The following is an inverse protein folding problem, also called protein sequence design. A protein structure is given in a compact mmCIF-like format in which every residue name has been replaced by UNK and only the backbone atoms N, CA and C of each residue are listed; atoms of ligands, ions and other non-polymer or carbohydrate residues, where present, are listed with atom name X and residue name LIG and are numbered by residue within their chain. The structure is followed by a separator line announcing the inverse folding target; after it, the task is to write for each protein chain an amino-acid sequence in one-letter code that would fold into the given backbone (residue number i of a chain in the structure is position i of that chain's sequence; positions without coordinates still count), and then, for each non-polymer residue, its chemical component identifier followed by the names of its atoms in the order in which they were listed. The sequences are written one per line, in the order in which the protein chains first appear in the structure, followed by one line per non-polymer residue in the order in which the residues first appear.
data_IF_785317145759
#
_entry.id   IF_785317145759
#
_cell.length_a   1.000
_cell.length_b   1.000
_cell.length_c   1.000
_cell.angle_alpha   90.00
_cell.angle_beta   90.00
_cell.angle_gamma   90.00
#
_symmetry.space_group_name_H-M   'P 1'
#
loop_
_entity.id
_entity.type
_entity.pdbx_description
1 polymer ?
#
# COMPACT_ATOMS: atom_id res chain seq x y z
N UNK A 1 8.38 -21.36 -32.30
CA UNK A 1 9.01 -20.46 -31.66
C UNK A 1 8.58 -19.10 -30.80
N UNK A 2 7.77 -19.12 -30.47
CA UNK A 2 6.57 -18.03 -29.77
C UNK A 2 6.49 -18.39 -28.20
N UNK A 3 6.94 -18.14 -27.15
CA UNK A 3 6.72 -17.53 -26.17
C UNK A 3 7.60 -17.07 -25.55
N UNK A 4 8.59 -16.72 -26.23
CA UNK A 4 9.77 -15.26 -25.30
C UNK A 4 8.94 -13.89 -24.96
N UNK A 5 8.10 -13.92 -25.29
CA UNK A 5 7.75 -12.34 -24.95
C UNK A 5 6.52 -12.17 -23.11
N UNK A 6 7.01 -13.16 -22.88
CA UNK A 6 5.98 -13.24 -21.56
C UNK A 6 6.85 -12.88 -20.66
N UNK A 7 8.16 -12.53 -20.40
CA UNK A 7 8.98 -12.37 -19.70
C UNK A 7 10.08 -10.81 -20.02
N UNK A 8 8.97 -9.78 -19.89
CA UNK A 8 9.04 -8.81 -19.61
C UNK A 8 8.27 -7.85 -19.31
N UNK A 9 7.26 -8.59 -18.50
CA UNK A 9 6.69 -7.58 -17.04
C UNK A 9 7.82 -6.85 -16.54
N UNK A 10 7.95 -5.92 -16.54
CA UNK A 10 8.98 -5.19 -15.43
C UNK A 10 9.37 -5.82 -14.16
N UNK A 11 10.39 -6.10 -13.63
CA UNK A 11 10.98 -6.71 -12.34
C UNK A 11 10.04 -5.93 -11.40
N UNK A 12 8.90 -5.95 -10.83
CA UNK A 12 8.13 -5.14 -10.09
C UNK A 12 8.09 -6.01 -8.78
N UNK A 13 7.75 -4.98 -7.77
CA UNK A 13 7.43 -5.58 -6.48
C UNK A 13 5.88 -5.69 -6.25
N UNK A 14 5.43 -6.78 -6.01
CA UNK A 14 4.34 -7.44 -5.65
C UNK A 14 3.83 -7.08 -4.13
N UNK A 15 2.36 -6.55 -4.17
CA UNK A 15 1.42 -5.92 -3.37
C UNK A 15 0.44 -6.57 -3.17
N UNK A 16 0.33 -7.49 -1.59
CA UNK A 16 -0.75 -7.78 -1.44
C UNK A 16 -1.74 -7.14 -0.16
N UNK A 17 -2.72 -7.31 -0.15
CA UNK A 17 -3.72 -6.66 0.87
C UNK A 17 -3.81 -7.56 2.34
N UNK A 18 -3.86 -7.67 3.07
CA UNK A 18 -3.86 -8.61 3.75
C UNK A 18 -4.54 -8.23 5.33
N UNK A 19 -5.43 -8.81 6.24
CA UNK A 19 -6.15 -8.52 7.02
C UNK A 19 -5.83 -9.48 8.61
N UNK A 20 -4.55 -10.13 8.60
CA UNK A 20 -3.65 -10.97 9.79
C UNK A 20 -2.56 -11.64 9.27
N UNK A 21 -1.80 -11.47 10.31
CA UNK A 21 0.02 -11.76 10.26
C UNK A 21 0.11 -12.99 9.76
N UNK A 22 -0.49 -13.73 8.71
CA UNK A 22 -0.57 -14.75 7.94
C UNK A 22 -0.13 -14.62 6.27
N UNK A 23 1.22 -14.48 6.44
CA UNK A 23 1.67 -13.77 4.90
C UNK A 23 2.92 -13.89 4.97
N UNK A 24 4.11 -14.30 5.90
CA UNK A 24 5.28 -14.63 5.85
C UNK A 24 5.79 -15.22 5.11
N UNK A 25 5.36 -15.89 4.42
CA UNK A 25 5.30 -17.29 3.72
C UNK A 25 5.42 -16.40 1.89
N UNK A 26 4.91 -15.50 1.92
CA UNK A 26 4.55 -14.37 0.62
C UNK A 26 5.33 -13.78 0.13
N UNK A 27 6.36 -13.45 -0.32
CA UNK A 27 7.39 -12.61 -0.73
C UNK A 27 6.69 -11.51 -1.43
N UNK A 28 7.17 -9.82 -0.63
CA UNK A 28 6.61 -8.70 -1.39
C UNK A 28 6.30 -7.79 -0.16
N UNK A 29 5.28 -6.88 -0.35
CA UNK A 29 4.89 -5.46 0.49
C UNK A 29 3.55 -6.28 0.69
N UNK A 30 2.96 -6.17 2.04
CA UNK A 30 1.55 -6.04 2.66
C UNK A 30 1.00 -5.31 2.90
N UNK A 31 0.41 -4.63 2.46
CA UNK A 31 -0.39 -3.84 3.14
C UNK A 31 -1.40 -4.57 4.08
N UNK A 32 -1.27 -4.80 5.49
CA UNK A 32 -2.18 -5.25 6.26
C UNK A 32 -2.69 -3.69 6.77
N UNK A 33 -4.33 -4.30 7.27
CA UNK A 33 -5.23 -3.30 8.25
C UNK A 33 -4.75 -2.92 9.12
N UNK A 34 -4.40 -1.65 9.60
CA UNK A 34 -3.98 -1.02 10.53
C UNK A 34 -4.06 -1.38 11.98
N UNK A 35 -5.75 -1.98 12.51
CA UNK A 35 -5.46 -2.44 13.72
C UNK A 35 -5.23 -4.05 14.43
N UNK A 36 -4.69 -4.51 13.39
CA UNK A 36 -4.38 -6.04 13.35
C UNK A 36 -3.21 -5.70 14.23
N UNK A 37 -3.16 -7.11 15.16
CA UNK A 37 -2.13 -7.21 16.14
C UNK A 37 -2.07 -5.78 17.17
N UNK A 38 -3.05 -4.75 16.88
CA UNK A 38 -3.18 -4.14 18.18
C UNK A 38 -4.30 -4.33 19.37
N UNK A 39 -4.46 -3.21 20.51
CA UNK A 39 -5.27 -3.52 21.27
C UNK A 39 -7.08 -3.43 20.83
N UNK A 40 -6.60 -2.20 19.37
CA UNK A 40 -7.98 -1.90 18.48
C UNK A 40 -8.57 -2.96 18.06
N UNK A 41 -9.78 -3.07 18.06
CA UNK A 41 -10.86 -4.28 17.51
C UNK A 41 -11.16 -3.40 15.89
N UNK A 42 -11.02 -2.25 15.49
CA UNK A 42 -11.57 -2.03 14.22
C UNK A 42 -10.56 -0.63 13.72
N UNK A 43 -10.80 -0.99 12.07
CA UNK A 43 -9.68 0.03 11.59
C UNK A 43 -9.73 1.56 11.73
N UNK A 44 -8.99 2.37 12.00
CA UNK A 44 -8.96 3.41 12.31
C UNK A 44 -9.79 4.72 10.81
N UNK A 45 -10.74 5.64 11.77
CA UNK A 45 -11.49 6.05 11.19
C UNK A 45 -10.83 7.65 10.93
N UNK A 46 -10.61 8.01 9.67
CA UNK A 46 -10.30 9.48 9.54
C UNK A 46 -11.62 10.16 8.73
N UNK A 47 -12.90 10.90 9.80
CA UNK A 47 -13.85 10.88 9.05
C UNK A 47 -14.69 10.66 8.14
N UNK A 48 -14.78 9.42 8.64
CA UNK A 48 -15.91 8.24 8.05
C UNK A 48 -14.49 7.74 6.95
N UNK A 49 -13.12 7.80 6.33
CA UNK A 49 -12.68 7.20 6.28
C UNK A 49 -11.65 6.32 6.87
N UNK A 50 -11.47 4.75 5.99
CA UNK A 50 -10.80 3.82 6.30
C UNK A 50 -9.63 3.27 5.35
N UNK A 51 -8.50 4.32 5.20
CA UNK A 51 -7.79 4.40 4.60
C UNK A 51 -5.92 4.64 5.40
N UNK A 52 -5.97 3.71 6.67
CA UNK A 52 -4.50 3.23 6.74
C UNK A 52 -4.45 1.90 6.89
N UNK A 53 -3.44 2.32 6.67
CA UNK A 53 -2.37 0.69 6.44
C UNK A 53 -1.46 0.41 7.41
N UNK A 54 -0.62 -0.93 7.90
CA UNK A 54 0.92 -0.69 8.35
C UNK A 54 1.01 -1.68 7.30
N UNK A 55 2.47 -1.47 6.94
CA UNK A 55 3.21 -1.59 5.72
C UNK A 55 4.43 -2.73 5.72
N UNK A 56 4.33 -4.16 5.66
CA UNK A 56 5.64 -5.15 5.93
C UNK A 56 6.15 -5.77 4.78
N UNK A 57 7.67 -5.61 4.45
CA UNK A 57 8.11 -6.46 3.54
C UNK A 57 8.53 -7.09 4.20
N UNK A 58 8.64 -8.64 3.23
CA UNK A 58 8.94 -9.60 2.82
C UNK A 58 9.21 -10.19 2.08
N UNK A 59 10.79 -10.86 2.42
CA UNK A 59 11.54 -11.55 1.55
C UNK A 59 12.33 -13.00 1.98
N UNK A 60 12.32 -14.00 1.50
CA UNK A 60 12.40 -15.38 1.98
C UNK A 60 11.97 -15.80 3.44
N UNK A 61 11.02 -15.90 3.86
CA UNK A 61 10.59 -15.62 5.19
C UNK A 61 10.87 -14.86 6.37
N UNK A 62 11.68 -13.55 5.98
CA UNK A 62 12.05 -12.51 6.95
C UNK A 62 11.05 -11.05 7.12
N UNK A 63 9.93 -11.18 7.56
CA UNK A 63 9.22 -9.30 7.97
C UNK A 63 10.11 -8.64 8.68
N UNK A 64 9.93 -7.61 7.98
CA UNK A 64 10.37 -6.15 8.51
C UNK A 64 9.02 -5.13 8.33
N UNK A 65 9.16 -4.66 9.04
CA UNK A 65 8.03 -3.42 9.01
C UNK A 65 8.39 -2.21 8.69
N UNK A 66 7.92 -1.15 7.57
CA UNK A 66 7.91 0.08 6.58
C UNK A 66 7.58 1.04 7.49
N UNK A 67 6.60 0.71 8.56
CA UNK A 67 5.96 1.62 9.31
C UNK A 67 4.40 1.69 8.99
N UNK A 68 3.64 3.12 8.95
CA UNK A 68 2.55 3.35 8.07
C UNK A 68 2.00 3.86 6.53
N UNK A 69 1.29 3.63 6.37
CA UNK A 69 0.70 4.53 4.96
C UNK A 69 -0.30 4.72 4.77
N UNK A 70 -1.27 6.01 4.42
CA UNK A 70 -2.64 5.83 4.32
C UNK A 70 -2.45 6.05 2.91
N UNK A 71 -3.32 5.55 2.28
CA UNK A 71 -4.33 4.84 1.14
C UNK A 71 -5.30 5.01 0.39
N UNK A 72 -5.60 6.17 0.04
CA UNK A 72 -7.00 6.68 -0.33
C UNK A 72 -7.34 6.18 -2.20
N UNK A 73 -8.41 5.96 -1.98
CA UNK A 73 -8.73 5.33 -3.30
C UNK A 73 -9.96 5.95 -4.20
N UNK A 74 -10.08 6.76 -4.88
CA UNK A 74 -11.02 7.71 -5.72
C UNK A 74 -12.23 6.37 -5.84
N UNK A 75 -13.43 7.42 -5.22
CA UNK A 75 -14.93 6.95 -5.13
C UNK A 75 -15.14 5.47 -4.02
N UNK A 76 -13.90 5.41 -3.15
CA UNK A 76 -14.23 4.74 -2.16
C UNK A 76 -13.58 5.19 -0.31
N UNK A 77 -14.91 5.44 0.63
CA UNK A 77 -14.18 5.76 1.94
C UNK A 77 -13.56 4.62 2.49
N UNK A 78 -13.80 3.48 2.23
CA UNK A 78 -12.90 2.44 2.83
C UNK A 78 -11.58 1.59 1.65
N UNK A 79 -10.80 1.64 1.63
CA UNK A 79 -10.30 1.12 0.55
C UNK A 79 -9.68 -0.13 1.02
N UNK A 80 -10.22 -0.73 1.59
CA UNK A 80 -10.13 -2.74 2.13
C UNK A 80 -11.17 -3.07 1.02
N UNK A 81 -12.39 -2.28 1.48
CA UNK A 81 -13.24 -2.83 0.41
C UNK A 81 -13.00 -2.97 -0.89
N UNK A 82 -12.22 -2.15 -1.80
CA UNK A 82 -11.37 -1.89 -2.97
C UNK A 82 -10.53 -2.86 -3.24
N UNK A 83 -9.41 -3.18 -2.20
CA UNK A 83 -8.74 -4.02 -2.68
C UNK A 83 -9.22 -5.10 -2.06
N UNK A 84 -10.40 -5.62 -1.53
CA UNK A 84 -11.20 -7.08 -1.19
C UNK A 84 -12.22 -7.49 -2.33
N UNK A 85 -12.14 -6.33 -3.43
CA UNK A 85 -12.48 -6.85 -5.16
C UNK A 85 -11.48 -7.73 -6.20
N UNK A 86 -10.24 -7.68 -5.35
CA UNK A 86 -9.72 -8.84 -6.49
C UNK A 86 -9.96 -10.23 -6.15
N UNK A 87 -9.56 -10.83 -7.09
CA UNK A 87 -10.18 -12.12 -7.13
C UNK A 87 -8.54 -13.30 -7.00
N UNK A 88 -7.49 -11.91 -7.19
CA UNK A 88 -6.47 -12.83 -6.84
C UNK A 88 -5.82 -13.33 -5.24
N UNK A 89 -6.28 -14.33 -4.73
CA UNK A 89 -6.00 -14.89 -3.77
C UNK A 89 -4.45 -15.69 -3.55
N UNK A 90 -3.69 -14.92 -2.99
CA UNK A 90 -2.57 -15.61 -2.74
C UNK A 90 -2.47 -16.15 -0.93
N UNK A 91 -2.36 -17.25 -0.90
CA UNK A 91 -2.66 -18.04 1.00
C UNK A 91 -4.07 -17.17 1.26
N UNK A 92 -3.71 -16.20 2.74
CA UNK A 92 -5.22 -15.50 2.89
C UNK A 92 -4.58 -14.27 2.77
N UNK A 93 -3.59 -13.51 2.22
CA UNK A 93 -3.75 -12.39 1.44
C UNK A 93 -4.10 -12.21 -0.05
N UNK A 94 -4.32 -11.18 -0.40
CA UNK A 94 -5.09 -11.12 -1.79
C UNK A 94 -3.84 -10.09 -2.63
N UNK A 95 -3.76 -10.39 -3.67
CA UNK A 95 -2.60 -9.81 -4.13
C UNK A 95 -3.27 -8.63 -5.14
N UNK A 96 -2.74 -7.39 -4.83
CA UNK A 96 -3.05 -5.60 -5.26
C UNK A 96 -2.39 -4.90 -6.13
N UNK A 97 -1.49 -5.53 -6.74
CA UNK A 97 -0.49 -5.41 -7.73
C UNK A 97 -1.24 -4.26 -8.77
N UNK A 98 -2.20 -4.86 -9.59
CA UNK A 98 -2.92 -4.55 -10.45
C UNK A 98 -3.87 -3.21 -10.42
N UNK A 99 -4.21 -3.23 -8.70
CA UNK A 99 -5.04 -2.08 -8.59
C UNK A 99 -4.33 -1.22 -8.19
N UNK A 100 -3.03 -1.30 -7.66
CA UNK A 100 -2.62 0.08 -7.47
C UNK A 100 -2.02 1.13 -8.77
N UNK A 101 -3.33 2.08 -9.25
CA UNK A 101 -3.23 2.93 -10.77
C UNK A 101 -3.33 3.87 -9.93
N UNK A 102 -2.27 4.99 -10.03
CA UNK A 102 -2.17 6.35 -10.21
C UNK A 102 -3.28 7.14 -10.43
N UNK A 103 -4.24 7.11 -11.41
CA UNK A 103 -5.71 7.38 -11.63
C UNK A 103 -6.25 7.09 -10.56
N UNK A 104 -6.61 5.91 -9.80
CA UNK A 104 -7.46 5.83 -8.67
C UNK A 104 -7.19 5.93 -7.61
N UNK A 105 -5.79 5.61 -6.97
CA UNK A 105 -4.91 5.50 -5.91
C UNK A 105 -3.69 6.38 -5.50
N UNK A 106 -3.77 6.80 -4.55
CA UNK A 106 -2.73 7.98 -3.73
C UNK A 106 -2.61 7.39 -2.89
N UNK A 107 -1.37 7.04 -2.48
CA UNK A 107 -0.59 6.82 -1.34
C UNK A 107 -0.16 7.65 -0.40
N UNK A 108 0.37 8.26 1.04
CA UNK A 108 1.25 9.02 1.79
C UNK A 108 1.67 8.40 3.14
N UNK A 109 2.86 8.57 3.27
CA UNK A 109 3.85 8.01 4.36
C UNK A 109 3.54 8.76 5.69
N UNK A 110 3.29 7.83 6.39
CA UNK A 110 2.56 8.77 7.44
C UNK A 110 3.64 9.51 8.68
N UNK A 111 4.93 8.82 7.89
CA UNK A 111 6.29 9.75 8.69
C UNK A 111 7.15 9.51 7.93
N UNK A 112 8.17 10.90 8.07
CA UNK A 112 9.87 10.66 7.43
C UNK A 112 10.73 9.15 7.56
N UNK A 113 10.51 8.63 8.32
CA UNK A 113 11.06 7.85 9.06
C UNK A 113 10.48 6.73 7.77
N UNK A 114 9.67 5.98 7.70
CA UNK A 114 9.17 5.65 6.91
C UNK A 114 9.76 5.21 5.30
N UNK A 115 10.33 6.66 4.58
CA UNK A 115 10.99 6.49 3.59
C UNK A 115 12.67 6.08 3.81
N UNK A 116 13.30 6.54 5.07
CA UNK A 116 14.23 6.23 5.56
C UNK A 116 14.46 4.99 5.03
N UNK A 117 13.14 4.07 5.96
CA UNK A 117 13.21 2.12 5.95
C UNK A 117 13.72 1.36 4.60
N UNK A 118 12.80 2.16 3.79
CA UNK A 118 12.98 2.07 2.37
C UNK A 118 14.11 1.83 1.99
N UNK A 119 14.15 3.24 1.99
CA UNK A 119 15.97 3.37 1.31
C UNK A 119 16.94 2.62 1.99
N UNK A 120 16.60 2.12 2.87
CA UNK A 120 17.51 1.01 3.86
C UNK A 120 17.69 -0.39 3.63
N UNK A 121 16.17 -0.98 3.74
CA UNK A 121 15.89 -1.95 3.29
C UNK A 121 16.16 -2.48 1.90
N UNK A 122 15.47 -1.84 1.26
CA UNK A 122 15.36 -2.04 -0.62
C UNK A 122 15.89 -0.64 -1.18
N UNK A 123 17.42 -0.41 -1.36
CA UNK A 123 17.48 0.70 -1.71
C UNK A 123 17.86 1.04 -3.10
N UNK A 124 18.05 -0.27 -3.83
CA UNK A 124 17.85 -0.46 -5.24
C UNK A 124 15.92 0.06 -6.07
N UNK A 125 14.99 -0.75 -5.49
CA UNK A 125 13.56 -0.48 -5.53
C UNK A 125 13.18 0.11 -5.08
N UNK A 126 13.38 1.39 -4.36
CA UNK A 126 13.05 2.36 -2.66
C UNK A 126 12.22 3.78 -3.79
N UNK A 127 12.66 4.04 -4.99
CA UNK A 127 11.60 4.76 -5.88
C UNK A 127 10.67 3.95 -6.92
N UNK A 128 11.18 2.61 -7.06
CA UNK A 128 10.02 2.39 -8.17
C UNK A 128 8.56 1.65 -7.11
N UNK A 129 9.25 0.70 -5.70
CA UNK A 129 8.23 0.96 -4.77
C UNK A 129 7.23 2.02 -4.21
N UNK A 130 7.86 2.92 -3.99
CA UNK A 130 7.32 4.49 -4.03
C UNK A 130 6.49 4.76 -5.13
N UNK A 131 6.88 4.76 -6.24
CA UNK A 131 5.93 4.90 -7.84
C UNK A 131 4.54 4.01 -7.79
N UNK A 132 5.04 2.67 -7.77
CA UNK A 132 4.14 1.55 -7.46
C UNK A 132 3.12 1.81 -6.35
N UNK A 133 3.66 2.01 -5.72
CA UNK A 133 2.29 2.34 -4.25
C UNK A 133 1.22 3.39 -4.33
N UNK A 134 1.87 4.19 -5.39
CA UNK A 134 0.94 5.54 -5.51
C UNK A 134 1.39 6.86 -4.35
N UNK A 135 2.34 6.66 -4.02
CA UNK A 135 2.56 7.62 -3.01
C UNK A 135 2.81 9.39 -3.75
N UNK A 136 2.29 10.37 -3.24
CA UNK A 136 1.85 11.27 -3.51
C UNK A 136 3.28 12.03 -3.99
N UNK A 137 4.47 12.16 -2.86
CA UNK A 137 5.67 12.96 -2.83
C UNK A 137 6.52 12.07 -4.33
N UNK A 138 6.22 11.15 -4.67
CA UNK A 138 6.81 10.43 -5.57
C UNK A 138 6.22 10.24 -7.45
N UNK A 139 4.58 10.40 -6.84
CA UNK A 139 4.06 10.88 -7.97
C UNK A 139 3.30 12.43 -8.24
N UNK A 140 3.54 13.49 -8.25
CA UNK A 140 3.54 14.35 -8.45
C UNK A 140 2.98 14.94 -9.75
N UNK A 141 3.23 14.61 -10.60
CA UNK A 141 2.79 14.82 -12.23
C UNK A 141 1.57 14.60 -11.68
N UNK A 142 0.53 13.59 -10.92
CA UNK A 142 -0.41 13.42 -10.77
C UNK A 142 -1.59 14.14 -9.86
N UNK A 143 -0.41 15.29 -9.34
CA UNK A 143 -1.22 15.90 -7.73
C UNK A 143 -2.25 16.57 -8.47
N UNK A 144 -2.44 17.02 -9.79
CA UNK A 144 -3.53 18.17 -9.57
C UNK A 144 -4.71 17.01 -9.84
N UNK A 145 -4.97 15.95 -10.42
CA UNK A 145 -5.82 14.93 -10.26
C UNK A 145 -6.58 14.88 -9.12
N UNK A 146 -5.20 14.20 -8.14
CA UNK A 146 -5.80 13.26 -7.04
C UNK A 146 -5.83 14.42 -5.89
N UNK A 147 -5.08 15.56 -5.63
CA UNK A 147 -5.51 16.55 -4.73
C UNK A 147 -7.13 17.03 -5.07
N UNK A 148 -7.76 16.56 -5.91
CA UNK A 148 -9.16 16.78 -6.44
C UNK A 148 -10.28 15.49 -5.91
N UNK A 149 -9.75 14.48 -5.14
CA UNK A 149 -10.58 13.25 -5.13
C UNK A 149 -11.37 13.61 -3.49
N UNK A 150 -12.56 13.48 -3.29
CA UNK A 150 -13.07 13.35 -2.02
C UNK A 150 -12.45 12.92 -1.03
N UNK A 151 -12.44 12.94 -0.17
CA UNK A 151 -11.14 12.80 1.34
C UNK A 151 -9.92 13.05 1.18
N UNK A 152 -9.56 13.50 0.02
CA UNK A 152 -7.37 14.00 -0.13
C UNK A 152 -7.30 14.94 1.22
N UNK A 153 -7.92 16.00 1.47
CA UNK A 153 -7.53 16.76 2.71
C UNK A 153 -7.82 16.33 3.87
N UNK A 154 -9.18 15.41 4.11
CA UNK A 154 -9.63 14.97 5.33
C UNK A 154 -8.71 13.70 5.92
N UNK A 155 -8.37 12.41 4.72
CA UNK A 155 -7.75 11.43 5.54
C UNK A 155 -6.32 11.59 5.01
N UNK A 156 -5.77 12.42 4.34
CA UNK A 156 -4.45 11.72 3.91
C UNK A 156 -3.29 12.46 4.96
N UNK A 157 -3.89 14.05 5.61
CA UNK A 157 -2.72 14.79 5.98
C UNK A 157 -3.39 14.62 7.46
N UNK A 158 -4.07 14.18 8.30
CA UNK A 158 -4.59 13.97 9.74
C UNK A 158 -2.97 13.02 10.50
N UNK A 159 -2.34 13.70 11.27
CA UNK A 159 -1.98 12.80 12.06
C UNK A 159 -2.52 11.85 13.05
N UNK A 160 -2.61 10.77 13.29
CA UNK A 160 -3.34 10.09 14.35
C UNK A 160 -2.21 10.18 15.81
N UNK A 161 -3.55 11.10 16.52
CA UNK A 161 -2.27 11.42 17.70
C UNK A 161 -1.28 10.57 18.64
N UNK A 162 -0.01 11.66 18.42
CA UNK A 162 0.83 10.48 19.32
C UNK A 162 0.96 9.60 20.53
#
# INVERSE_FOLDING_TARGET
MENFQRDLCMSGIDFYFSTEFDFDNIDGIHLLQDHVGTYYSKAWDDFGYTVTFQVHYVENGRRESLGRTKVLVNGYDNSSVYFSASNENVGKSVRITALLDHRKVVSLASDIAYYRRIHALIPHKAEDYLRQICDGSYNLHAYGDFSNWEGFELSLFREGLK
#
